data_IF_890134354246
#
_entry.id   IF_890134354246
#
_cell.length_a   1.000
_cell.length_b   1.000
_cell.length_c   1.000
_cell.angle_alpha   90.00
_cell.angle_beta   90.00
_cell.angle_gamma   90.00
#
_symmetry.space_group_name_H-M   'P 1'
#
loop_
_entity.id
_entity.type
_entity.pdbx_description
1 polymer ?
#
# COMPACT_ATOMS: atom_id res chain seq x y z
N UNK A 1 28.61 -35.66 65.53
CA UNK A 1 29.56 -34.87 64.30
C UNK A 1 28.35 -34.00 63.16
N UNK A 2 28.53 -33.08 62.94
CA UNK A 2 28.08 -32.14 61.71
C UNK A 2 26.41 -32.40 61.25
N UNK A 3 25.64 -31.26 62.47
CA UNK A 3 24.63 -30.89 61.54
C UNK A 3 24.56 -30.48 60.31
N UNK A 4 24.10 -31.03 59.53
CA UNK A 4 23.45 -30.07 58.41
C UNK A 4 23.00 -29.04 57.83
N UNK A 5 23.14 -27.99 57.46
CA UNK A 5 22.51 -26.70 57.52
C UNK A 5 22.37 -26.89 56.15
N UNK A 6 20.78 -26.95 55.67
CA UNK A 6 20.12 -26.82 54.67
C UNK A 6 19.97 -24.92 53.93
N UNK A 7 20.97 -24.26 53.19
CA UNK A 7 20.86 -23.31 52.34
C UNK A 7 19.71 -23.88 51.55
N UNK A 8 18.28 -22.64 51.45
CA UNK A 8 17.40 -23.52 50.65
C UNK A 8 17.88 -21.98 49.51
N UNK A 9 18.33 -22.21 47.97
CA UNK A 9 18.86 -20.98 46.91
C UNK A 9 17.73 -20.09 47.08
N UNK A 10 16.65 -19.99 47.29
CA UNK A 10 15.52 -18.71 47.01
C UNK A 10 15.50 -18.28 48.45
N UNK A 11 16.84 -17.86 49.32
CA UNK A 11 16.91 -17.11 50.42
C UNK A 11 17.88 -15.85 50.27
N UNK A 12 18.74 -16.39 49.39
CA UNK A 12 19.51 -14.79 48.87
C UNK A 12 18.99 -14.00 48.72
N UNK A 13 18.89 -12.67 49.11
CA UNK A 13 18.53 -11.22 48.31
C UNK A 13 18.70 -10.85 47.01
N UNK A 14 20.02 -11.64 46.14
CA UNK A 14 20.37 -11.43 45.44
C UNK A 14 19.38 -12.29 43.94
N UNK A 15 19.02 -13.55 44.73
CA UNK A 15 18.41 -14.19 43.44
C UNK A 15 17.13 -13.57 42.57
N UNK A 16 15.97 -12.54 43.86
CA UNK A 16 15.58 -11.96 43.38
C UNK A 16 15.63 -10.84 42.12
N UNK A 17 17.10 -10.39 42.44
CA UNK A 17 17.24 -9.69 41.43
C UNK A 17 18.30 -10.05 40.17
N UNK A 18 18.67 -11.73 40.25
CA UNK A 18 19.23 -12.24 39.20
C UNK A 18 18.09 -12.41 38.07
N UNK A 19 17.03 -13.39 38.48
CA UNK A 19 15.66 -13.50 37.99
C UNK A 19 15.15 -12.42 37.23
N UNK A 20 15.20 -11.06 37.90
CA UNK A 20 14.42 -9.71 37.38
C UNK A 20 15.03 -9.24 36.53
N UNK A 21 16.52 -9.31 36.32
CA UNK A 21 17.74 -8.73 35.23
C UNK A 21 17.09 -10.04 34.19
N UNK A 22 17.30 -11.17 34.44
CA UNK A 22 17.18 -11.97 33.17
C UNK A 22 15.69 -11.90 32.65
N UNK A 23 15.04 -11.54 33.24
CA UNK A 23 13.62 -11.55 32.84
C UNK A 23 13.84 -10.20 31.94
N UNK A 24 13.89 -9.05 32.19
CA UNK A 24 14.15 -7.76 31.56
C UNK A 24 14.74 -7.79 30.14
N UNK A 25 16.20 -8.90 30.33
CA UNK A 25 16.97 -8.87 29.04
C UNK A 25 16.18 -9.70 27.94
N UNK A 26 15.28 -10.62 28.39
CA UNK A 26 13.94 -11.60 27.69
C UNK A 26 13.47 -10.78 26.88
N UNK A 27 12.74 -9.68 27.74
CA UNK A 27 12.10 -9.10 27.30
C UNK A 27 12.41 -7.64 26.16
N UNK A 28 13.71 -7.30 26.75
CA UNK A 28 14.40 -6.17 25.74
C UNK A 28 14.94 -7.09 24.52
N UNK A 29 15.34 -8.00 24.39
CA UNK A 29 15.75 -9.27 23.17
C UNK A 29 14.28 -9.17 22.08
N UNK A 30 13.38 -9.46 22.64
CA UNK A 30 12.23 -10.13 22.49
C UNK A 30 11.63 -8.99 21.52
N UNK A 31 11.65 -7.72 22.29
CA UNK A 31 10.92 -6.58 21.62
C UNK A 31 11.60 -5.90 20.23
N UNK A 32 13.37 -6.43 20.56
CA UNK A 32 14.14 -5.90 19.28
C UNK A 32 13.94 -7.23 18.62
N UNK A 33 13.82 -8.24 18.73
CA UNK A 33 13.07 -8.91 17.56
C UNK A 33 11.71 -9.06 17.28
N UNK A 34 10.95 -8.21 17.76
CA UNK A 34 9.16 -7.76 17.25
C UNK A 34 9.84 -6.78 16.05
N UNK A 35 10.68 -6.04 16.80
CA UNK A 35 10.93 -4.39 15.78
C UNK A 35 11.69 -5.02 14.57
N UNK A 36 12.80 -6.40 15.09
CA UNK A 36 13.46 -6.55 13.28
C UNK A 36 12.81 -7.05 12.72
N UNK A 37 11.55 -8.20 12.99
CA UNK A 37 10.83 -8.81 12.34
C UNK A 37 9.88 -7.95 11.57
N UNK A 38 9.28 -6.54 12.11
CA UNK A 38 8.29 -6.14 12.00
C UNK A 38 9.24 -4.71 10.72
N UNK A 39 10.33 -4.39 10.84
CA UNK A 39 11.05 -3.90 9.65
C UNK A 39 11.48 -4.85 8.77
N UNK A 40 11.66 -6.01 8.90
CA UNK A 40 12.47 -6.67 8.10
C UNK A 40 11.28 -8.17 7.43
N UNK A 41 9.97 -7.70 7.81
CA UNK A 41 9.45 -8.20 6.30
C UNK A 41 9.77 -8.25 5.01
N UNK A 42 10.01 -9.32 4.31
CA UNK A 42 11.44 -9.00 2.92
C UNK A 42 10.09 -8.59 2.56
N UNK A 43 10.05 -7.62 1.65
CA UNK A 43 9.03 -6.82 0.49
C UNK A 43 9.46 -8.38 -0.90
N UNK A 44 8.54 -9.28 -0.51
CA UNK A 44 8.75 -10.04 -1.81
C UNK A 44 9.41 -9.59 -3.08
N UNK A 45 10.19 -10.03 -3.98
CA UNK A 45 10.78 -9.36 -5.12
C UNK A 45 10.65 -10.10 -6.70
N UNK A 46 10.21 -9.71 -7.68
CA UNK A 46 10.07 -11.01 -8.44
C UNK A 46 11.14 -10.44 -9.47
N UNK A 47 12.30 -11.72 -10.22
CA UNK A 47 12.92 -11.25 -11.13
C UNK A 47 12.40 -12.07 -12.13
N UNK A 48 11.97 -11.03 -13.19
CA UNK A 48 11.78 -10.92 -14.68
C UNK A 48 12.68 -10.88 -15.26
N UNK A 49 13.06 -11.73 -16.95
CA UNK A 49 13.67 -11.40 -17.99
C UNK A 49 15.31 -10.88 -17.03
N UNK A 50 15.91 -11.50 -15.87
CA UNK A 50 17.14 -11.67 -15.01
C UNK A 50 17.24 -10.28 -14.52
N UNK A 51 15.97 -9.12 -14.56
CA UNK A 51 16.10 -7.79 -13.74
C UNK A 51 15.31 -8.58 -12.39
N UNK A 52 15.90 -7.10 -11.57
CA UNK A 52 15.00 -7.39 -10.23
C UNK A 52 14.00 -6.31 -10.04
N UNK A 53 12.42 -6.78 -9.58
CA UNK A 53 11.59 -5.25 -10.03
C UNK A 53 10.91 -5.75 -7.81
N UNK A 54 10.54 -4.80 -7.66
CA UNK A 54 9.72 -4.53 -6.15
C UNK A 54 8.54 -4.47 -5.89
N UNK A 55 7.60 -5.04 -5.58
CA UNK A 55 5.77 -4.59 -5.60
C UNK A 55 5.81 -3.29 -5.17
N UNK A 56 4.81 -2.96 -5.92
CA UNK A 56 4.60 -1.65 -5.98
C UNK A 56 3.15 -1.07 -5.03
N UNK A 57 3.67 -1.03 -4.10
CA UNK A 57 2.01 -0.43 -3.02
C UNK A 57 1.60 0.91 -3.89
N UNK A 58 -0.08 0.97 -3.74
CA UNK A 58 -1.20 1.47 -3.53
C UNK A 58 -0.94 2.43 -5.19
N UNK A 59 -0.17 1.19 -6.31
CA UNK A 59 -0.14 1.83 -7.58
C UNK A 59 -1.62 0.26 -7.59
N UNK A 60 -2.93 0.57 -8.75
CA UNK A 60 -3.49 -0.40 -9.32
C UNK A 60 -3.59 -0.57 -10.91
N UNK A 61 -3.87 -1.49 -11.11
CA UNK A 61 -4.07 -1.31 -12.67
C UNK A 61 -5.65 -1.73 -13.17
N UNK A 62 -5.94 -0.41 -14.17
CA UNK A 62 -7.60 -0.46 -14.36
C UNK A 62 -7.60 -1.77 -15.17
N UNK A 63 -8.47 -2.75 -15.72
CA UNK A 63 -8.38 -3.67 -16.42
C UNK A 63 -10.31 -3.88 -16.49
N UNK A 64 -10.55 -4.72 -18.01
CA UNK A 64 -12.17 -4.89 -17.62
C UNK A 64 -11.68 -6.39 -18.12
N UNK A 65 -12.86 -7.46 -17.77
CA UNK A 65 -13.23 -8.80 -18.26
C UNK A 65 -12.91 -9.38 -16.93
N UNK A 66 -12.96 -10.96 -17.17
CA UNK A 66 -12.95 -11.69 -15.96
C UNK A 66 -11.87 -13.47 -16.55
N UNK A 67 -10.97 -13.54 -15.83
CA UNK A 67 -10.51 -15.07 -16.05
C UNK A 67 -9.23 -14.96 -17.21
N UNK A 68 -9.32 -15.76 -17.84
CA UNK A 68 -8.70 -15.53 -19.59
C UNK A 68 -8.79 -14.12 -20.54
N UNK A 69 -9.84 -13.19 -20.23
CA UNK A 69 -10.11 -12.11 -21.27
C UNK A 69 -9.96 -11.27 -20.29
N UNK A 70 -8.86 -11.01 -19.81
CA UNK A 70 -8.70 -9.45 -18.94
C UNK A 70 -8.12 -9.02 -20.52
N UNK A 71 -8.31 -7.41 -19.77
CA UNK A 71 -8.06 -6.15 -20.83
C UNK A 71 -7.31 -4.97 -20.03
N UNK A 72 -6.29 -4.99 -20.10
CA UNK A 72 -5.66 -3.77 -19.32
C UNK A 72 -6.08 -2.58 -20.19
N UNK A 73 -6.37 -1.65 -19.09
CA UNK A 73 -7.00 0.29 -19.97
C UNK A 73 -5.54 0.77 -20.97
N UNK A 74 -5.86 1.56 -21.64
CA UNK A 74 -4.58 1.99 -22.52
C UNK A 74 -4.35 0.63 -23.91
N UNK A 75 -2.54 1.48 -24.39
CA UNK A 75 -2.00 0.14 -24.77
C UNK A 75 -1.39 -0.50 -23.98
N UNK A 76 -1.76 -1.51 -23.90
CA UNK A 76 -0.84 -2.81 -23.03
C UNK A 76 -0.44 -3.95 -24.19
N UNK A 77 1.17 -4.84 -24.12
CA UNK A 77 1.39 -5.44 -24.66
C UNK A 77 1.66 -7.15 -23.29
N UNK A 78 1.04 -7.77 -24.04
CA UNK A 78 1.05 -8.79 -23.72
C UNK A 78 2.93 -9.82 -23.91
N UNK A 79 3.22 -10.06 -22.77
CA UNK A 79 4.61 -10.24 -22.41
C UNK A 79 5.05 -11.82 -22.14
N UNK A 80 3.79 -12.27 -21.76
CA UNK A 80 4.14 -14.13 -21.79
C UNK A 80 3.75 -14.55 -20.56
N UNK A 81 3.39 -15.62 -20.18
CA UNK A 81 3.18 -16.40 -19.45
C UNK A 81 4.52 -16.85 -18.43
N UNK A 82 4.45 -17.03 -17.46
CA UNK A 82 5.57 -17.68 -16.18
C UNK A 82 4.70 -18.20 -15.31
N UNK A 83 5.64 -19.73 -15.10
CA UNK A 83 5.30 -19.95 -13.63
C UNK A 83 6.44 -19.20 -12.85
N UNK A 84 5.96 -18.75 -11.63
CA UNK A 84 6.34 -18.34 -10.50
C UNK A 84 7.21 -19.29 -9.34
N UNK A 85 8.42 -19.43 -9.93
CA UNK A 85 9.49 -20.45 -8.88
C UNK A 85 8.62 -20.66 -7.44
N UNK A 86 8.64 -19.09 -6.93
CA UNK A 86 8.18 -19.04 -5.53
C UNK A 86 6.98 -19.55 -5.28
N UNK A 87 5.79 -19.92 -6.00
CA UNK A 87 4.68 -19.96 -5.99
C UNK A 87 4.18 -21.60 -5.98
N UNK A 88 4.29 -22.03 -4.46
CA UNK A 88 3.57 -23.75 -4.07
C UNK A 88 2.71 -24.12 -5.13
N UNK A 89 2.21 -23.12 -5.68
CA UNK A 89 0.86 -23.51 -6.78
C UNK A 89 1.08 -23.93 -7.90
N UNK A 90 1.72 -24.13 -8.72
CA UNK A 90 2.81 -24.19 -10.13
C UNK A 90 1.62 -22.81 -10.55
N UNK A 91 1.17 -22.02 -10.54
CA UNK A 91 0.44 -21.30 -11.29
C UNK A 91 1.04 -20.28 -12.29
N UNK A 92 0.19 -20.47 -12.84
CA UNK A 92 0.57 -19.51 -14.32
C UNK A 92 0.34 -17.90 -14.75
N UNK A 93 1.39 -17.09 -14.39
CA UNK A 93 0.90 -15.62 -14.40
C UNK A 93 0.92 -15.45 -15.40
N UNK A 94 -0.08 -14.20 -15.83
CA UNK A 94 0.29 -13.41 -16.86
C UNK A 94 1.37 -11.77 -16.84
N UNK A 95 2.44 -11.72 -17.89
CA UNK A 95 2.86 -10.41 -17.45
C UNK A 95 2.78 -9.69 -18.46
N UNK A 96 2.59 -8.28 -18.49
CA UNK A 96 2.08 -7.35 -19.49
C UNK A 96 3.10 -6.00 -19.22
N UNK A 97 3.38 -5.25 -19.86
CA UNK A 97 3.73 -3.95 -20.27
C UNK A 97 2.73 -2.83 -20.23
N UNK A 98 2.93 -1.89 -19.86
CA UNK A 98 1.87 -0.61 -20.34
C UNK A 98 2.43 0.38 -21.24
N UNK A 99 2.03 0.39 -22.33
CA UNK A 99 3.02 1.38 -23.46
C UNK A 99 3.11 2.66 -23.20
N UNK A 100 2.53 3.32 -21.95
CA UNK A 100 2.53 4.84 -21.52
C UNK A 100 3.82 4.56 -20.47
N UNK A 101 4.14 3.22 -19.52
CA UNK A 101 5.79 3.26 -18.87
C UNK A 101 6.19 2.32 -19.33
N UNK A 102 7.68 3.06 -19.60
CA UNK A 102 8.78 2.14 -20.20
C UNK A 102 8.83 0.42 -19.51
N UNK A 103 8.99 -0.67 -20.07
CA UNK A 103 8.96 -1.76 -19.36
C UNK A 103 10.06 -2.24 -18.71
N UNK A 104 11.11 -1.41 -18.54
CA UNK A 104 12.42 -1.28 -17.48
C UNK A 104 11.87 -0.46 -16.08
N UNK A 105 11.27 -0.06 -16.18
CA UNK A 105 10.32 0.87 -15.39
C UNK A 105 9.15 0.00 -14.66
N UNK A 106 8.38 -0.72 -14.83
CA UNK A 106 7.39 -1.06 -14.47
C UNK A 106 6.87 -2.32 -15.17
N UNK A 107 6.21 -3.44 -14.41
CA UNK A 107 5.38 -4.76 -15.42
C UNK A 107 4.36 -5.07 -14.59
N UNK A 108 3.11 -5.29 -14.72
CA UNK A 108 2.03 -6.02 -13.98
C UNK A 108 2.16 -7.04 -14.63
N UNK A 109 1.74 -8.28 -13.10
CA UNK A 109 1.46 -9.10 -12.81
C UNK A 109 0.32 -9.27 -12.90
N UNK A 110 -0.80 -10.59 -13.50
CA UNK A 110 -1.96 -10.83 -13.63
C UNK A 110 -2.39 -12.45 -13.15
N UNK A 111 -2.61 -12.96 -12.15
CA UNK A 111 -3.05 -14.15 -11.68
C UNK A 111 -4.44 -14.75 -12.16
N UNK A 112 -4.78 -14.90 -13.27
CA UNK A 112 -6.20 -15.37 -14.19
C UNK A 112 -6.57 -16.28 -12.83
N UNK A 113 -8.21 -16.29 -12.58
CA UNK A 113 -9.21 -17.16 -11.79
C UNK A 113 -10.70 -16.53 -12.29
N UNK A 114 -11.00 -17.97 -12.02
CA UNK A 114 -12.49 -18.07 -12.61
C UNK A 114 -13.39 -17.29 -12.00
N UNK A 115 -13.38 -16.73 -10.62
CA UNK A 115 -14.26 -15.33 -10.06
C UNK A 115 -13.53 -14.16 -9.74
N UNK A 116 -12.08 -14.38 -9.66
CA UNK A 116 -11.37 -13.42 -9.38
C UNK A 116 -10.37 -13.42 -10.18
N UNK A 117 -9.40 -11.85 -10.36
CA UNK A 117 -7.72 -11.53 -11.15
C UNK A 117 -7.51 -10.92 -9.54
N UNK A 118 -6.20 -11.78 -9.27
CA UNK A 118 -5.19 -11.33 -8.56
C UNK A 118 -4.13 -10.19 -8.97
N UNK A 119 -4.23 -9.23 -9.09
CA UNK A 119 -2.88 -8.66 -9.55
C UNK A 119 -1.84 -8.37 -8.59
N UNK A 120 -0.63 -7.77 -9.28
CA UNK A 120 0.29 -6.94 -8.74
C UNK A 120 0.87 -6.19 -9.92
N UNK A 121 1.28 -5.12 -9.46
CA UNK A 121 2.29 -4.21 -10.06
C UNK A 121 3.76 -4.33 -9.11
N UNK A 122 4.51 -4.31 -10.03
CA UNK A 122 6.03 -4.70 -10.03
C UNK A 122 6.96 -3.51 -10.86
N UNK A 123 7.60 -2.45 -9.91
CA UNK A 123 8.60 -1.44 -9.97
C UNK A 123 10.13 -2.01 -10.05
N UNK A 124 10.77 -1.15 -10.83
CA UNK A 124 12.24 -1.19 -10.76
C UNK A 124 12.94 -0.32 -9.53
N UNK A 125 12.14 0.13 -8.76
CA UNK A 125 12.40 0.30 -7.50
C UNK A 125 11.60 0.37 -6.21
N UNK A 126 12.29 0.26 -5.02
CA UNK A 126 11.24 -0.03 -3.77
C UNK A 126 10.53 1.35 -3.69
N UNK A 127 9.21 1.60 -3.69
CA UNK A 127 8.39 2.34 -3.25
C UNK A 127 7.86 1.93 -2.10
N UNK A 128 8.26 2.39 -0.84
CA UNK A 128 7.98 2.34 0.51
C UNK A 128 6.55 3.28 0.88
N UNK A 129 6.91 4.44 0.33
CA UNK A 129 5.62 5.42 1.23
C UNK A 129 5.19 6.19 -0.43
N UNK A 130 3.51 6.50 0.22
CA UNK A 130 2.65 6.98 -0.93
C UNK A 130 3.46 8.41 -1.81
N UNK A 131 4.27 9.19 -1.12
CA UNK A 131 4.87 10.32 -1.97
C UNK A 131 5.46 9.74 -3.01
N UNK A 132 6.50 8.74 -2.52
CA UNK A 132 7.64 8.08 -3.61
C UNK A 132 6.63 7.59 -4.92
N UNK A 133 5.61 6.83 -4.36
CA UNK A 133 4.66 5.91 -5.78
C UNK A 133 3.85 7.32 -6.36
N UNK A 134 3.35 8.36 -5.80
CA UNK A 134 2.82 9.68 -6.25
C UNK A 134 3.91 10.06 -7.21
N UNK A 135 4.78 10.62 -6.57
CA UNK A 135 5.99 11.30 -7.54
C UNK A 135 6.52 10.15 -8.99
N UNK A 136 6.81 8.88 -8.37
CA UNK A 136 6.85 7.78 -9.55
C UNK A 136 5.66 7.51 -10.92
N UNK A 137 4.91 7.49 -10.29
CA UNK A 137 3.48 7.58 -11.12
C UNK A 137 3.31 8.97 -12.11
N UNK A 138 3.46 10.03 -11.24
CA UNK A 138 3.35 11.27 -11.96
C UNK A 138 2.16 11.65 -12.71
N UNK A 139 0.75 11.34 -11.67
CA UNK A 139 -0.38 11.35 -12.56
C UNK A 139 -0.58 12.77 -12.88
N UNK A 140 -1.31 12.49 -14.25
CA UNK A 140 -1.81 13.65 -14.75
C UNK A 140 -2.94 13.63 -15.02
N UNK A 141 -3.83 13.00 -14.55
CA UNK A 141 -5.36 12.85 -15.04
C UNK A 141 -6.09 12.45 -13.69
N UNK A 142 -6.75 13.33 -13.57
CA UNK A 142 -8.03 12.72 -12.11
C UNK A 142 -9.31 12.70 -12.56
N UNK A 143 -9.62 11.43 -12.30
CA UNK A 143 -11.59 11.61 -12.13
C UNK A 143 -11.71 11.69 -10.50
N UNK A 144 -13.08 11.69 -10.28
CA UNK A 144 -13.65 11.91 -8.80
C UNK A 144 -14.69 11.77 -8.96
N UNK A 145 -15.13 10.40 -7.69
CA UNK A 145 -16.76 10.22 -7.65
C UNK A 145 -16.80 11.06 -6.14
N UNK A 146 -18.04 11.63 -6.40
CA UNK A 146 -19.25 12.15 -5.18
C UNK A 146 -19.28 11.01 -5.00
N UNK A 147 -20.36 11.03 -3.56
CA UNK A 147 -21.34 10.37 -2.85
C UNK A 147 -22.30 11.24 -2.37
N UNK A 148 -23.69 11.95 -3.16
CA UNK A 148 -24.18 12.85 -2.58
C UNK A 148 -25.43 11.99 -2.36
N UNK A 149 -26.22 11.96 -1.29
CA UNK A 149 -27.45 11.05 -0.77
C UNK A 149 -27.47 9.98 -1.02
N UNK A 150 -26.33 9.18 -1.62
CA UNK A 150 -26.55 7.58 -2.12
C UNK A 150 -26.64 7.57 -3.48
N UNK A 151 -26.72 8.83 -4.25
CA UNK A 151 -26.25 8.90 -5.38
C UNK A 151 -24.28 9.02 -5.81
N UNK A 152 -24.07 7.86 -6.74
CA UNK A 152 -22.57 7.96 -7.05
C UNK A 152 -22.91 8.57 -8.60
N UNK A 153 -21.80 9.63 -8.69
CA UNK A 153 -21.81 10.67 -9.78
C UNK A 153 -20.12 10.53 -10.07
N UNK A 154 -20.12 10.45 -11.12
CA UNK A 154 -18.51 10.46 -11.66
C UNK A 154 -18.01 11.96 -12.25
N UNK A 155 -16.95 12.55 -11.66
CA UNK A 155 -17.06 13.95 -12.36
C UNK A 155 -15.53 13.42 -13.25
N UNK A 156 -15.53 14.00 -14.01
CA UNK A 156 -13.93 14.34 -14.79
C UNK A 156 -13.60 15.99 -14.50
N UNK A 157 -12.43 15.61 -13.65
CA UNK A 157 -12.10 17.52 -13.48
C UNK A 157 -12.02 18.59 -14.70
N UNK A 158 -12.08 19.84 -14.70
CA UNK A 158 -11.29 20.21 -15.84
C UNK A 158 -9.93 20.49 -16.25
N UNK A 159 -9.29 20.51 -16.85
CA UNK A 159 -7.64 20.77 -17.37
C UNK A 159 -7.12 21.73 -15.67
N UNK A 160 -7.40 22.72 -15.70
CA UNK A 160 -6.90 23.67 -14.55
C UNK A 160 -7.10 22.82 -13.46
N UNK A 161 -8.48 22.13 -13.08
CA UNK A 161 -8.93 21.44 -11.78
C UNK A 161 -7.94 20.30 -11.41
N UNK A 162 -7.87 19.71 -12.42
CA UNK A 162 -6.89 18.32 -12.21
C UNK A 162 -5.49 18.98 -11.71
N UNK A 163 -5.01 20.10 -12.24
CA UNK A 163 -3.37 20.23 -11.70
C UNK A 163 -3.91 20.70 -10.40
N UNK A 164 -4.53 21.81 -10.29
CA UNK A 164 -4.50 22.05 -8.65
C UNK A 164 -5.21 20.85 -8.07
N UNK A 165 -6.04 20.34 -8.20
CA UNK A 165 -6.14 18.81 -7.42
C UNK A 165 -4.65 18.15 -7.16
N UNK A 166 -3.96 17.80 -8.45
CA UNK A 166 -2.81 17.08 -7.99
C UNK A 166 -1.69 17.75 -7.15
N UNK A 167 -1.22 19.07 -7.07
CA UNK A 167 -0.65 19.73 -7.00
C UNK A 167 -1.11 19.92 -5.25
N UNK A 168 -2.54 19.97 -4.63
CA UNK A 168 -2.90 19.97 -3.53
C UNK A 168 -2.34 18.71 -2.66
N UNK A 169 -3.26 17.69 -3.32
CA UNK A 169 -2.96 16.17 -3.09
C UNK A 169 -1.27 15.73 -3.17
N UNK A 170 -0.24 16.44 -3.94
CA UNK A 170 1.01 16.13 -3.86
C UNK A 170 1.89 17.28 -2.47
N UNK A 171 1.44 17.86 -2.09
CA UNK A 171 1.78 18.85 -1.19
C UNK A 171 1.34 17.66 0.60
N UNK A 172 0.16 17.96 0.28
CA UNK A 172 -0.69 16.81 1.39
C UNK A 172 0.28 15.65 1.71
N UNK A 173 0.55 14.55 0.68
CA UNK A 173 0.97 13.21 1.08
C UNK A 173 2.29 13.42 1.17
N UNK A 174 3.36 14.28 0.70
CA UNK A 174 4.59 15.29 1.43
C UNK A 174 5.00 15.34 3.09
N UNK A 175 2.97 15.17 3.72
CA UNK A 175 3.76 15.77 5.15
C UNK A 175 3.37 14.48 5.51
N UNK A 176 3.40 14.83 6.81
CA UNK A 176 3.26 13.46 7.85
C UNK A 176 2.08 12.91 7.80
N UNK A 177 0.87 12.20 8.07
CA UNK A 177 -0.24 11.77 8.34
C UNK A 177 -0.26 12.29 9.84
N UNK A 178 -1.84 12.71 10.23
CA UNK A 178 -2.10 12.70 11.14
C UNK A 178 -2.20 11.60 12.22
N UNK A 179 -2.72 10.30 11.34
CA UNK A 179 -2.61 9.27 11.99
C UNK A 179 -2.41 8.20 11.26
N UNK A 180 -1.94 6.75 11.51
CA UNK A 180 -1.56 5.79 10.66
C UNK A 180 -1.95 4.46 11.26
N UNK A 181 -3.08 3.80 10.48
CA UNK A 181 -3.85 2.70 10.83
C UNK A 181 -3.31 1.26 10.30
N UNK A 182 -3.20 -0.15 10.86
CA UNK A 182 -3.16 -1.62 9.93
C UNK A 182 -4.41 -1.24 9.45
N UNK A 183 -5.87 -1.45 9.66
CA UNK A 183 -6.77 -1.45 9.30
C UNK A 183 -7.90 0.01 8.77
N UNK A 184 -8.39 -0.03 7.50
CA UNK A 184 -9.40 0.69 7.56
C UNK A 184 -10.08 1.30 8.91
N UNK A 185 -10.47 2.50 8.90
CA UNK A 185 -11.39 2.84 9.75
C UNK A 185 -12.71 3.33 9.18
N UNK A 186 -13.38 2.82 10.57
CA UNK A 186 -15.25 3.48 10.24
C UNK A 186 -15.27 5.05 10.03
N UNK A 187 -16.10 5.34 8.69
CA UNK A 187 -15.88 6.53 8.19
C UNK A 187 -16.79 6.52 6.93
N UNK A 188 -17.42 7.88 6.72
CA UNK A 188 -18.43 8.28 5.81
C UNK A 188 -17.75 8.57 4.80
N UNK A 189 -17.63 7.82 3.27
CA UNK A 189 -16.81 8.25 2.17
C UNK A 189 -17.47 9.48 1.68
N UNK A 190 -17.11 10.42 1.59
CA UNK A 190 -17.10 11.68 0.53
C UNK A 190 -16.97 11.81 -1.06
N UNK A 191 -15.71 11.16 -1.02
CA UNK A 191 -14.96 11.12 -2.85
C UNK A 191 -13.92 9.95 -2.26
N UNK A 192 -14.13 9.28 -4.00
CA UNK A 192 -13.12 8.58 -4.82
C UNK A 192 -12.68 9.29 -5.89
N UNK A 193 -11.15 9.58 -5.05
CA UNK A 193 -10.28 9.99 -6.71
C UNK A 193 -9.54 9.42 -7.14
N UNK A 194 -9.33 9.27 -8.22
CA UNK A 194 -8.94 7.88 -9.30
C UNK A 194 -7.44 9.29 -10.25
N UNK A 195 -6.52 9.11 -9.51
CA UNK A 195 -5.17 9.71 -10.34
C UNK A 195 -4.83 8.74 -11.27
N UNK A 196 -4.36 8.96 -12.13
CA UNK A 196 -4.31 8.26 -14.18
C UNK A 196 -3.04 8.89 -14.04
N UNK A 197 -1.97 7.70 -15.03
CA UNK A 197 -0.94 8.54 -15.27
C UNK A 197 -0.71 9.36 -16.62
N UNK A 198 -2.07 8.55 -17.38
CA UNK A 198 -2.30 9.26 -18.71
C UNK A 198 -4.01 8.70 -19.10
N UNK A 199 -4.22 9.72 -20.22
CA UNK A 199 -5.44 9.79 -20.70
C UNK A 199 -6.74 8.59 -21.11
N UNK A 200 -5.79 7.11 -21.52
CA UNK A 200 -6.28 6.20 -21.50
C UNK A 200 -6.70 5.07 -20.09
N UNK A 201 -5.67 6.08 -19.17
CA UNK A 201 -5.88 5.58 -17.25
C UNK A 201 -5.83 4.13 -17.50
N UNK A 202 -4.52 3.61 -17.81
CA UNK A 202 -4.02 2.22 -17.17
C UNK A 202 -3.69 1.97 -15.68
N UNK A 203 -2.72 2.49 -14.92
CA UNK A 203 -2.60 2.61 -13.93
C UNK A 203 -3.14 3.85 -13.28
N UNK A 204 -3.68 3.71 -12.02
CA UNK A 204 -4.24 4.68 -11.15
C UNK A 204 -3.08 4.63 -10.03
N UNK A 205 -3.39 5.76 -9.42
CA UNK A 205 -3.46 5.87 -7.69
C UNK A 205 -4.73 6.07 -7.35
N UNK A 206 -5.88 5.26 -6.29
CA UNK A 206 -6.89 5.61 -5.89
C UNK A 206 -6.42 5.96 -4.79
N UNK A 207 -7.54 7.14 -3.80
CA UNK A 207 -7.69 7.28 -2.71
C UNK A 207 -8.98 7.90 -2.46
N UNK A 208 -9.11 7.85 -1.08
CA UNK A 208 -10.60 8.06 -0.78
C UNK A 208 -10.29 9.41 0.52
N UNK A 209 -11.66 10.24 0.34
CA UNK A 209 -11.95 11.16 1.39
C UNK A 209 -12.79 10.41 2.32
N UNK A 210 -12.69 10.37 3.47
CA UNK A 210 -13.52 10.22 4.91
C UNK A 210 -13.65 11.25 5.94
N UNK A 211 -15.32 11.25 6.06
CA UNK A 211 -15.34 11.99 7.25
C UNK A 211 -15.18 11.05 8.34
N UNK A 212 -14.77 11.50 9.28
CA UNK A 212 -14.27 11.08 10.43
C UNK A 212 -15.35 10.79 11.53
N UNK A 213 -15.24 10.10 12.97
CA UNK A 213 -16.15 10.55 13.73
C UNK A 213 -16.09 11.64 14.32
N UNK A 214 -14.94 12.09 14.52
CA UNK A 214 -14.62 13.44 15.19
C UNK A 214 -14.84 14.86 14.08
N UNK A 215 -15.86 14.39 13.35
CA UNK A 215 -16.25 15.25 11.70
C UNK A 215 -15.14 16.13 11.11
N UNK A 216 -13.92 15.49 11.14
CA UNK A 216 -12.55 16.03 10.33
C UNK A 216 -12.74 15.03 9.16
N UNK A 217 -12.33 15.42 7.52
CA UNK A 217 -12.07 14.88 6.32
C UNK A 217 -10.75 14.29 6.34
N UNK A 218 -10.25 12.95 6.29
CA UNK A 218 -9.26 12.33 5.70
C UNK A 218 -8.85 12.04 4.39
N UNK A 219 -7.92 11.97 3.76
CA UNK A 219 -7.22 11.46 2.73
C UNK A 219 -6.91 10.34 3.06
N UNK A 220 -7.01 8.77 2.49
CA UNK A 220 -6.28 7.80 2.19
C UNK A 220 -6.35 7.24 1.20
N UNK A 221 -5.20 6.01 1.14
CA UNK A 221 -4.89 5.65 -0.35
C UNK A 221 -5.48 4.16 -0.16
N UNK A 222 -5.64 3.40 -1.18
CA UNK A 222 -5.85 2.42 -1.55
C UNK A 222 -4.67 1.17 -1.23
N UNK A 223 -4.33 0.24 -1.46
CA UNK A 223 -3.18 -0.98 -1.70
C UNK A 223 -1.88 -0.79 -0.76
N UNK A 224 -2.54 0.25 0.53
CA UNK A 224 -1.29 -0.09 1.36
C UNK A 224 -1.08 -1.27 1.71
N UNK A 225 0.44 -1.90 2.21
CA UNK A 225 0.73 -3.09 2.51
C UNK A 225 1.45 -3.06 4.16
N UNK A 226 1.19 -1.94 4.97
CA UNK A 226 1.25 -2.16 6.34
C UNK A 226 0.13 -1.06 7.27
N UNK A 227 0.55 0.42 7.38
CA UNK A 227 -0.36 1.14 7.89
C UNK A 227 -0.80 1.92 7.04
N UNK A 228 -1.79 1.97 6.80
CA UNK A 228 -3.02 3.47 5.80
C UNK A 228 -2.58 4.54 6.48
N UNK A 229 -2.33 5.85 5.45
CA UNK A 229 -2.12 7.24 6.26
C UNK A 229 -3.21 7.69 6.55
N UNK A 230 -3.28 8.49 7.10
CA UNK A 230 -4.66 9.56 7.20
C UNK A 230 -4.38 10.90 7.29
N UNK A 231 -4.22 11.24 6.06
CA UNK A 231 -3.67 12.95 6.30
C UNK A 231 -4.85 14.40 6.05
N UNK A 232 -4.99 14.93 7.32
CA UNK A 232 -5.99 15.78 7.21
C UNK A 232 -5.99 16.80 5.73
N UNK A 233 -7.89 16.55 5.43
CA UNK A 233 -7.95 17.38 4.05
C UNK A 233 -7.82 18.90 4.91
N UNK A 234 -7.09 19.32 3.92
CA UNK A 234 -6.86 20.97 3.78
C UNK A 234 -8.21 21.69 3.45
N UNK A 235 -8.59 22.83 3.65
CA UNK A 235 -9.90 23.79 2.81
C UNK A 235 -9.65 23.55 1.54
N UNK A 236 -8.52 23.87 0.89
CA UNK A 236 -8.41 23.82 -0.58
C UNK A 236 -8.52 23.06 -1.41
N UNK A 237 -8.03 21.67 -0.44
CA UNK A 237 -8.20 20.95 -1.52
C UNK A 237 -10.13 20.19 -1.39
N UNK A 238 -10.40 20.59 -0.10
CA UNK A 238 -12.02 19.96 -0.04
C UNK A 238 -12.82 21.11 -0.78
N UNK A 239 -12.71 22.60 -0.97
CA UNK A 239 -13.21 23.31 -1.89
C UNK A 239 -13.21 22.75 -3.36
N UNK A 240 -12.00 22.19 -3.85
CA UNK A 240 -12.11 21.75 -5.07
C UNK A 240 -12.52 20.28 -5.17
N UNK A 241 -13.30 19.68 -4.26
CA UNK A 241 -14.41 18.64 -4.70
C UNK A 241 -15.10 18.91 -4.75
N UNK A 242 -15.89 19.79 -3.99
CA UNK A 242 -17.51 19.93 -4.35
C UNK A 242 -17.47 21.35 -5.19
#
# INVERSE_FOLDING_TARGET
>A
MKNKVKYSITDHPYFRYWVCGIGIIVLLLGSIGVIYHHTHKKIDSLVFQGKTYYPAPYLMVNFSGQGKNIKIFGKSSYLGDKQNQDSKNNMTRQFWEIATIPKQKMIVEMTPGEQSVGEQIWCNQKLTHISETFDFLNPKFVAYATYDHNEFELHQASVTKQQDILDQMKKLVHTKPEFKRSNSVDGESINELYMNEDVNQSICLQASIIKYKNGKNYLTFSGGVEKKGYWLVNKKLSDLLH
#
